data_IF_506129380613
#
_entry.id   IF_506129380613
#
_cell.length_a   1.000
_cell.length_b   1.000
_cell.length_c   1.000
_cell.angle_alpha   90.00
_cell.angle_beta   90.00
_cell.angle_gamma   90.00
#
_symmetry.space_group_name_H-M   'P 1'
#
loop_
_entity.id
_entity.type
_entity.pdbx_description
1 polymer ?
#
# COMPACT_ATOMS: atom_id res chain seq x y z
N UNK A 1 -0.22 2.60 6.42
CA UNK A 1 0.93 2.30 7.29
C UNK A 1 1.94 3.18 6.71
N UNK A 2 2.72 3.75 7.44
CA UNK A 2 4.04 4.89 6.82
C UNK A 2 5.18 3.96 7.40
N UNK A 3 5.85 3.83 6.76
CA UNK A 3 7.52 3.00 7.08
C UNK A 3 8.71 4.05 7.27
N UNK A 4 9.28 4.50 7.58
CA UNK A 4 10.42 6.03 8.22
C UNK A 4 11.94 4.88 8.01
N UNK A 5 12.16 3.67 8.23
CA UNK A 5 13.40 3.26 8.58
C UNK A 5 13.92 1.82 7.14
N UNK A 6 14.69 2.09 7.35
CA UNK A 6 15.43 0.50 6.47
C UNK A 6 15.26 -1.17 7.24
N UNK A 7 15.63 -0.71 8.37
CA UNK A 7 14.91 -1.93 9.38
C UNK A 7 13.40 -2.01 9.23
N UNK A 8 12.15 -1.40 9.22
CA UNK A 8 11.20 -1.47 9.13
C UNK A 8 10.47 -1.92 7.92
N UNK A 9 11.12 -1.18 6.76
CA UNK A 9 11.60 -2.10 5.57
C UNK A 9 11.26 -3.37 5.52
N UNK A 10 13.02 -3.69 5.58
CA UNK A 10 13.14 -4.98 5.52
C UNK A 10 12.05 -6.21 6.36
N UNK A 11 11.87 -5.36 7.78
CA UNK A 11 11.12 -6.50 8.51
C UNK A 11 9.94 -6.68 7.52
N UNK A 12 9.19 -5.54 7.34
CA UNK A 12 7.52 -5.95 6.37
C UNK A 12 7.95 -6.93 5.54
N UNK A 13 9.08 -6.49 4.58
CA UNK A 13 9.03 -7.20 3.13
C UNK A 13 9.48 -8.75 3.30
N UNK A 14 10.18 -8.98 4.83
CA UNK A 14 10.00 -10.70 4.94
C UNK A 14 8.72 -10.85 5.39
N UNK A 15 7.81 -10.34 6.00
CA UNK A 15 6.70 -11.06 5.67
C UNK A 15 5.63 -10.80 4.76
N UNK A 16 5.45 -9.32 4.10
CA UNK A 16 5.26 -9.83 2.38
C UNK A 16 5.97 -10.54 1.14
N UNK A 17 7.15 -10.91 1.41
CA UNK A 17 7.19 -12.05 0.58
C UNK A 17 7.07 -13.55 0.94
N UNK A 18 6.78 -14.02 2.38
CA UNK A 18 6.98 -14.90 3.11
C UNK A 18 6.24 -16.17 2.10
N UNK A 19 5.13 -15.47 1.56
CA UNK A 19 3.88 -16.74 0.62
C UNK A 19 4.12 -15.86 -1.07
N UNK A 20 5.44 -15.52 -1.52
CA UNK A 20 5.38 -14.99 -3.07
C UNK A 20 6.66 -15.78 -3.40
N UNK A 21 6.11 -16.37 -4.37
CA UNK A 21 7.49 -16.65 -5.47
C UNK A 21 6.99 -16.19 -7.13
N UNK A 22 8.11 -15.38 -7.35
CA UNK A 22 9.08 -15.04 -7.13
C UNK A 22 9.12 -14.11 -5.78
N UNK A 23 10.55 -13.79 -5.11
CA UNK A 23 10.35 -12.66 -3.81
C UNK A 23 10.10 -11.29 -4.33
N UNK A 24 9.94 -10.68 -4.23
CA UNK A 24 10.30 -9.16 -4.75
C UNK A 24 11.24 -8.89 -4.04
N UNK A 25 11.95 -8.01 -4.76
CA UNK A 25 13.04 -7.12 -4.51
C UNK A 25 12.82 -6.00 -3.58
N UNK A 26 14.09 -5.83 -2.50
CA UNK A 26 13.74 -4.47 -1.71
C UNK A 26 14.10 -3.59 -2.40
N UNK A 27 13.12 -2.53 -2.76
CA UNK A 27 13.38 -1.28 -2.95
C UNK A 27 14.50 -0.40 -2.41
N UNK A 28 15.40 0.37 -3.10
CA UNK A 28 16.39 0.89 -2.09
C UNK A 28 15.60 2.89 -2.19
N UNK A 29 15.43 2.97 -0.91
CA UNK A 29 14.80 4.15 -0.41
C UNK A 29 15.80 4.93 0.23
N UNK A 30 15.73 6.48 0.23
CA UNK A 30 16.75 7.12 0.84
C UNK A 30 15.26 7.94 2.16
N UNK A 31 15.18 7.15 3.17
CA UNK A 31 14.43 7.29 4.10
C UNK A 31 14.87 9.09 4.91
N UNK A 32 15.79 9.85 4.23
CA UNK A 32 15.85 11.25 4.57
C UNK A 32 14.79 12.07 4.03
N UNK A 33 14.88 11.77 3.28
CA UNK A 33 13.93 12.59 1.92
C UNK A 33 12.59 12.00 1.64
N UNK A 34 12.73 10.39 1.59
CA UNK A 34 11.36 9.92 1.46
C UNK A 34 10.61 8.70 2.39
N UNK A 35 9.30 8.30 2.16
CA UNK A 35 9.37 7.41 2.84
C UNK A 35 8.45 6.06 1.80
N UNK A 36 8.09 5.22 2.92
CA UNK A 36 6.88 3.69 2.01
C UNK A 36 5.62 4.41 2.61
N UNK A 37 4.63 4.31 1.64
CA UNK A 37 3.36 4.04 2.75
C UNK A 37 2.67 2.70 2.04
N UNK A 38 1.96 2.01 2.91
CA UNK A 38 1.49 0.55 2.71
C UNK A 38 -0.02 0.94 3.01
N UNK A 39 -0.75 1.02 1.98
CA UNK A 39 -1.86 0.48 2.56
C UNK A 39 -2.69 -0.85 1.95
N UNK A 40 -3.63 -1.28 2.72
CA UNK A 40 -4.01 -2.92 3.10
C UNK A 40 -5.62 -2.64 3.00
N UNK A 41 -6.25 -3.60 2.48
CA UNK A 41 -7.33 -4.26 2.74
C UNK A 41 -7.67 -5.35 4.00
N UNK A 42 -6.35 -5.69 4.36
CA UNK A 42 -7.30 -6.98 4.96
C UNK A 42 -7.37 -8.63 4.04
N UNK A 43 -8.25 -9.25 4.63
CA UNK A 43 -8.17 -10.55 4.06
C UNK A 43 -9.77 -10.37 3.43
N UNK A 44 -9.72 -10.62 2.44
CA UNK A 44 -10.93 -11.21 1.15
C UNK A 44 -10.99 -12.15 1.20
N UNK A 45 -12.64 -12.35 0.72
CA UNK A 45 -13.07 -14.01 0.45
C UNK A 45 -13.41 -13.53 -1.09
N UNK A 46 -13.00 -12.63 -2.25
CA UNK A 46 -13.08 -12.70 -3.27
C UNK A 46 -11.70 -12.20 -4.14
N UNK A 47 -11.44 -12.24 -5.31
CA UNK A 47 -11.21 -11.22 -6.08
C UNK A 47 -12.03 -10.02 -6.47
N UNK A 48 -11.45 -9.28 -7.37
CA UNK A 48 -12.07 -8.36 -7.85
C UNK A 48 -11.85 -6.49 -7.24
N UNK A 49 -11.41 -7.16 -6.08
CA UNK A 49 -10.67 -5.81 -4.92
C UNK A 49 -9.43 -5.42 -5.24
N UNK A 50 -8.94 -3.70 -5.62
CA UNK A 50 -8.06 -3.31 -5.80
C UNK A 50 -7.71 -1.72 -5.29
N UNK A 51 -6.50 -1.36 -5.70
CA UNK A 51 -7.00 0.16 -4.82
C UNK A 51 -6.51 1.13 -6.18
N UNK A 52 -7.00 2.17 -6.28
CA UNK A 52 -6.70 3.04 -7.22
C UNK A 52 -5.61 3.81 -6.94
N UNK A 53 -4.40 4.27 -7.68
CA UNK A 53 -3.44 5.14 -7.82
C UNK A 53 -3.64 6.52 -6.56
N UNK A 54 -2.85 6.69 -5.72
CA UNK A 54 -2.95 7.30 -4.85
C UNK A 54 -3.08 8.83 -4.51
N UNK A 55 -4.46 9.38 -4.72
CA UNK A 55 -4.31 11.24 -5.11
C UNK A 55 -3.47 11.68 -3.55
N UNK A 56 -2.92 13.29 -4.27
CA UNK A 56 -2.28 14.03 -2.94
C UNK A 56 -3.49 15.40 -3.04
N UNK A 57 -4.42 15.06 -1.85
CA UNK A 57 -5.24 16.04 -1.48
C UNK A 57 -4.95 17.64 -1.13
N UNK A 58 -3.81 17.27 -0.11
CA UNK A 58 -3.16 18.52 0.62
C UNK A 58 -1.73 18.59 0.17
N UNK A 59 -1.42 19.79 -0.56
CA UNK A 59 -0.31 19.92 -0.75
C UNK A 59 1.07 20.16 -0.09
N UNK A 60 0.28 21.06 0.99
CA UNK A 60 1.43 21.33 2.74
C UNK A 60 1.21 20.52 2.96
N UNK A 61 0.50 19.17 3.76
CA UNK A 61 0.69 18.09 4.53
C UNK A 61 0.56 17.07 3.74
N UNK A 62 0.76 17.03 2.56
CA UNK A 62 1.20 15.74 1.38
C UNK A 62 0.23 14.42 1.72
N UNK A 63 -0.96 14.77 2.27
CA UNK A 63 -2.05 13.67 2.52
C UNK A 63 -2.27 13.23 1.19
N UNK A 64 -2.05 11.72 1.28
CA UNK A 64 -2.26 10.62 0.36
C UNK A 64 -3.55 10.00 0.58
N UNK A 65 -4.63 10.17 -0.31
CA UNK A 65 -5.60 9.19 -0.34
C UNK A 65 -6.14 7.80 -0.87
N UNK A 66 -5.81 6.50 -0.52
CA UNK A 66 -5.67 5.12 -0.77
C UNK A 66 -7.30 4.74 -1.14
N UNK A 67 -7.70 5.02 -2.63
CA UNK A 67 -8.85 4.67 -2.77
C UNK A 67 -8.98 3.02 -2.74
N UNK A 68 -10.20 2.25 -2.27
CA UNK A 68 -10.27 0.87 -2.76
C UNK A 68 -11.47 1.15 -3.93
N UNK A 69 -11.06 -0.06 -4.70
CA UNK A 69 -11.94 -0.18 -5.38
C UNK A 69 -12.71 -1.44 -5.40
N UNK A 70 -13.90 -1.31 -5.28
CA UNK A 70 -14.35 -3.23 -4.91
C UNK A 70 -15.76 -3.42 -6.46
N UNK A 71 -15.41 -5.04 -6.31
CA UNK A 71 -15.90 -5.23 -7.34
C UNK A 71 -17.97 -4.81 -7.35
N UNK A 72 -18.35 -4.66 -8.74
CA UNK A 72 -19.57 -4.38 -8.57
C UNK A 72 -21.02 -5.26 -8.14
N UNK A 73 -21.73 -5.27 -7.94
CA UNK A 73 -22.63 -6.48 -7.45
C UNK A 73 -23.15 -7.26 -8.16
N UNK A 74 -23.32 -7.33 -9.66
CA UNK A 74 -22.64 -8.21 -11.04
C UNK A 74 -21.40 -8.97 -11.91
N UNK A 75 -20.75 -8.73 -10.95
CA UNK A 75 -19.35 -8.60 -11.81
C UNK A 75 -18.86 -10.05 -11.39
N UNK A 76 -18.67 -10.51 -12.77
CA UNK A 76 -17.34 -11.94 -12.26
C UNK A 76 -16.39 -11.99 -11.41
N UNK A 77 -16.30 -12.46 -10.62
CA UNK A 77 -15.34 -12.40 -9.59
C UNK A 77 -14.81 -13.70 -9.31
N UNK A 78 -13.39 -14.05 -9.10
CA UNK A 78 -12.92 -15.25 -8.72
C UNK A 78 -13.21 -15.56 -7.00
N UNK A 79 -13.71 -16.60 -6.74
CA UNK A 79 -14.24 -16.95 -5.17
C UNK A 79 -12.69 -17.09 -4.95
N UNK A 80 -12.26 -16.80 -4.12
CA UNK A 80 -10.75 -16.75 -3.87
C UNK A 80 -9.83 -16.11 -2.37
N UNK A 81 -9.42 -16.36 -1.49
CA UNK A 81 -9.06 -15.65 -0.76
C UNK A 81 -7.77 -14.59 -1.14
N UNK A 82 -8.17 -13.36 -1.07
CA UNK A 82 -6.93 -12.20 -1.32
C UNK A 82 -6.83 -11.39 -0.04
N UNK A 83 -5.02 -11.14 -0.24
CA UNK A 83 -5.37 -9.76 0.40
C UNK A 83 -5.06 -8.28 -0.27
N UNK A 84 -5.43 -7.45 -0.77
CA UNK A 84 -5.25 -6.83 -1.66
C UNK A 84 -4.55 -5.65 -0.83
N UNK A 85 -3.50 -4.93 -1.50
CA UNK A 85 -2.17 -3.82 -0.84
C UNK A 85 -2.19 -3.26 -2.02
N UNK A 86 -1.59 -1.78 -1.61
CA UNK A 86 -0.92 -0.76 -2.09
C UNK A 86 0.41 -0.68 -1.31
N UNK A 87 1.64 -0.85 -2.57
CA UNK A 87 2.89 -0.29 -1.82
C UNK A 87 3.61 1.20 -2.75
N UNK A 88 3.54 1.88 -2.15
CA UNK A 88 4.54 3.42 -2.54
C UNK A 88 5.30 4.47 -2.43
N UNK A 89 6.20 4.72 -2.86
CA UNK A 89 7.28 5.95 -2.38
C UNK A 89 6.71 6.96 -2.37
N UNK A 90 6.81 7.54 -1.48
CA UNK A 90 6.57 8.98 -0.98
C UNK A 90 7.85 9.71 -1.24
N UNK A 91 7.87 10.92 -1.90
CA UNK A 91 9.16 11.79 -2.27
C UNK A 91 9.18 12.85 -0.97
N UNK A 92 8.59 12.41 0.43
CA UNK A 92 8.71 13.16 1.46
C UNK A 92 9.38 12.34 2.88
N UNK A 93 9.73 12.92 3.99
CA UNK A 93 10.10 11.74 4.80
C UNK A 93 8.90 11.52 5.42
N UNK A 94 8.69 10.94 6.57
CA UNK A 94 7.47 10.45 6.85
C UNK A 94 6.53 11.42 7.83
N UNK A 95 7.33 12.17 8.43
CA UNK A 95 6.92 13.14 9.57
C UNK A 95 6.13 13.92 8.67
N UNK A 96 6.42 13.91 7.31
CA UNK A 96 5.87 15.64 6.56
C UNK A 96 4.58 14.52 5.85
N UNK A 97 3.98 13.68 5.74
CA UNK A 97 3.34 12.78 5.41
C UNK A 97 1.83 12.55 6.14
N UNK A 98 0.42 11.67 5.37
CA UNK A 98 -0.32 11.77 5.88
C UNK A 98 -1.27 10.97 5.14
N UNK A 99 -1.79 9.63 5.74
CA UNK A 99 -2.16 8.74 4.66
C UNK A 99 -3.95 8.53 4.88
N UNK A 100 -4.75 8.75 4.24
CA UNK A 100 -6.49 7.93 4.69
C UNK A 100 -6.07 7.08 3.53
N UNK A 101 -7.79 6.39 4.03
CA UNK A 101 -8.15 5.19 3.63
C UNK A 101 -9.46 5.84 3.08
N UNK A 102 -10.06 5.39 1.97
CA UNK A 102 -11.33 6.26 1.25
C UNK A 102 -11.78 5.17 0.27
N UNK A 103 -12.93 4.45 0.66
CA UNK A 103 -13.95 4.02 0.37
C UNK A 103 -14.88 4.10 -0.90
#
# INVERSE_FOLDING_TARGET
MIISSQKELETFFTVFNATKNPKVDLPIVDFKNQSVLVAGMGQKSSGGYSFQEPEVVNKKTKTYNFKVISPGPKDLVTMSLTTPGMIVIANQPAEKVKINLVD
#
